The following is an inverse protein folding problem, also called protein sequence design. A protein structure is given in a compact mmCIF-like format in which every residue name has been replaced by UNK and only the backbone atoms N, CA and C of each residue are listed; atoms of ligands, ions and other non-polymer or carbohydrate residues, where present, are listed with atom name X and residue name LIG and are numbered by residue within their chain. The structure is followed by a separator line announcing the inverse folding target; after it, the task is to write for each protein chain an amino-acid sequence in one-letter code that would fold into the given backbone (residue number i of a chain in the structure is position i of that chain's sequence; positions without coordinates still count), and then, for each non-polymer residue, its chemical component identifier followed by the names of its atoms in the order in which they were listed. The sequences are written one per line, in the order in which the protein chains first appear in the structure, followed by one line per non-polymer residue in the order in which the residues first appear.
data_IF_986007330853
#
_entry.id   IF_986007330853
#
_cell.length_a   1.000
_cell.length_b   1.000
_cell.length_c   1.000
_cell.angle_alpha   90.00
_cell.angle_beta   90.00
_cell.angle_gamma   90.00
#
_symmetry.space_group_name_H-M   'P 1'
#
loop_
_entity.id
_entity.type
_entity.pdbx_description
1 polymer ?
#
# COMPACT_ATOMS: atom_id res chain seq x y z
N UNK A 1 8.35 3.46 -20.31
CA UNK A 1 9.34 2.15 -20.27
C UNK A 1 10.63 2.77 -19.86
N UNK A 2 11.11 3.46 -19.86
CA UNK A 2 12.45 3.66 -19.73
C UNK A 2 12.57 4.66 -18.49
N UNK A 3 11.40 5.53 -17.92
CA UNK A 3 10.64 6.04 -16.23
C UNK A 3 10.69 5.22 -15.99
N UNK A 4 9.45 4.22 -16.13
CA UNK A 4 9.49 2.92 -15.17
C UNK A 4 10.88 1.93 -14.57
N UNK A 5 11.65 1.85 -15.80
CA UNK A 5 13.15 1.46 -15.23
C UNK A 5 14.08 1.91 -14.59
N UNK A 6 14.06 3.31 -14.46
CA UNK A 6 14.85 4.36 -14.06
C UNK A 6 14.19 4.57 -12.61
N UNK A 7 12.67 4.25 -12.22
CA UNK A 7 12.48 4.72 -11.16
C UNK A 7 12.62 3.21 -10.41
N UNK A 8 11.97 2.42 -10.56
CA UNK A 8 12.60 1.02 -10.45
C UNK A 8 14.31 0.71 -9.74
N UNK A 9 14.91 1.51 -10.59
CA UNK A 9 15.97 1.42 -10.77
C UNK A 9 16.39 2.35 -8.99
N UNK A 10 16.24 3.06 -9.31
CA UNK A 10 16.18 4.24 -7.80
C UNK A 10 15.53 3.71 -6.72
N UNK A 11 14.89 3.44 -6.75
CA UNK A 11 13.77 2.78 -5.76
C UNK A 11 14.23 1.72 -5.37
N UNK A 12 14.74 0.78 -5.62
CA UNK A 12 15.65 -0.42 -5.43
C UNK A 12 16.86 -0.29 -4.63
N UNK A 13 17.74 1.12 -4.95
CA UNK A 13 18.74 1.17 -4.44
C UNK A 13 18.79 2.04 -3.15
N UNK A 14 17.03 2.74 -3.17
CA UNK A 14 17.15 3.92 -2.06
C UNK A 14 16.87 2.55 -0.45
N UNK A 15 15.43 1.26 -0.97
CA UNK A 15 15.74 0.72 -0.29
C UNK A 15 16.53 0.14 0.11
N UNK A 16 17.42 -0.67 -0.43
CA UNK A 16 18.97 -1.27 0.77
C UNK A 16 19.32 -0.12 1.29
N UNK A 17 20.11 0.92 0.78
CA UNK A 17 20.09 1.81 2.05
C UNK A 17 19.51 1.79 2.87
N UNK A 18 18.40 2.30 3.14
CA UNK A 18 16.76 2.18 3.87
C UNK A 18 17.33 0.75 5.51
N UNK A 19 17.72 -0.17 4.09
CA UNK A 19 17.46 -1.34 5.06
C UNK A 19 19.20 -1.60 6.24
N UNK A 20 20.29 -1.51 5.48
CA UNK A 20 21.04 -1.06 5.95
C UNK A 20 21.07 0.28 7.45
N UNK A 21 20.51 0.70 7.05
CA UNK A 21 20.60 1.95 8.24
C UNK A 21 19.87 1.58 9.47
N UNK A 22 18.63 0.84 9.33
CA UNK A 22 18.09 -0.34 10.48
C UNK A 22 17.89 -1.35 10.38
N UNK A 23 19.24 -1.82 10.25
CA UNK A 23 20.29 -3.07 10.91
C UNK A 23 20.29 -3.04 12.23
N UNK A 24 20.37 -2.32 13.04
CA UNK A 24 21.11 -2.43 14.39
C UNK A 24 19.94 -1.93 15.36
N UNK A 25 18.36 -1.94 15.04
CA UNK A 25 16.97 -1.75 15.66
C UNK A 25 16.70 -3.29 15.52
N UNK A 26 16.82 -3.97 14.40
CA UNK A 26 16.37 -5.24 14.14
C UNK A 26 17.43 -6.09 15.01
N UNK A 27 18.58 -6.33 15.50
CA UNK A 27 19.08 -6.72 15.75
C UNK A 27 19.18 -6.74 17.30
N UNK A 28 18.37 -5.56 18.04
CA UNK A 28 18.19 -5.11 19.47
C UNK A 28 16.48 -5.85 19.76
N UNK A 29 15.55 -6.07 19.08
CA UNK A 29 14.42 -6.83 19.09
C UNK A 29 14.57 -8.44 19.17
N UNK A 30 15.75 -8.70 18.49
CA UNK A 30 15.96 -10.41 18.74
C UNK A 30 16.70 -10.87 19.91
N UNK A 31 17.34 -9.69 20.25
CA UNK A 31 18.29 -9.62 21.75
C UNK A 31 17.60 -10.27 22.66
N UNK A 32 16.03 -9.28 22.99
CA UNK A 32 14.98 -9.47 23.90
C UNK A 32 14.07 -10.63 23.82
N UNK A 33 14.05 -11.63 23.08
CA UNK A 33 13.36 -12.59 23.00
C UNK A 33 11.79 -12.46 22.05
N UNK A 34 11.86 -11.69 21.50
CA UNK A 34 10.97 -11.12 20.80
C UNK A 34 10.22 -11.99 19.92
N UNK A 35 9.18 -12.83 20.38
CA UNK A 35 8.35 -13.59 19.24
C UNK A 35 8.30 -13.30 17.94
N UNK A 36 8.78 -14.32 16.94
CA UNK A 36 8.62 -13.79 15.64
C UNK A 36 7.16 -12.64 15.40
N UNK A 37 6.07 -13.13 15.72
CA UNK A 37 4.90 -11.94 15.81
C UNK A 37 5.50 -10.22 15.88
N UNK A 38 5.80 -10.31 17.21
CA UNK A 38 6.19 -8.52 17.68
C UNK A 38 7.41 -8.21 16.34
N UNK A 39 8.21 -8.89 15.47
CA UNK A 39 8.74 -8.29 14.50
C UNK A 39 7.69 -7.88 13.33
N UNK A 40 6.66 -8.67 13.61
CA UNK A 40 5.92 -8.55 12.40
C UNK A 40 4.84 -7.55 11.89
N UNK A 41 4.32 -6.93 13.71
CA UNK A 41 3.61 -6.14 13.72
C UNK A 41 3.73 -4.84 13.22
N UNK A 42 4.57 -4.21 13.64
CA UNK A 42 5.11 -2.86 13.28
C UNK A 42 4.82 -2.70 11.32
N UNK A 43 5.34 -3.83 10.85
CA UNK A 43 5.28 -3.75 9.08
C UNK A 43 4.17 -3.55 8.62
N UNK A 44 2.87 -4.61 9.46
CA UNK A 44 1.64 -5.25 9.27
C UNK A 44 0.78 -3.56 9.38
N UNK A 45 1.07 -2.55 10.28
CA UNK A 45 0.60 -1.66 11.06
C UNK A 45 1.18 -0.21 9.46
N UNK A 46 2.03 -0.62 9.35
CA UNK A 46 2.94 0.14 8.10
C UNK A 46 1.89 -0.28 6.70
N UNK A 47 2.10 -0.93 6.32
CA UNK A 47 0.88 -0.93 5.06
C UNK A 47 0.33 -1.66 5.27
N UNK A 48 -0.89 -1.02 6.31
CA UNK A 48 -2.24 -1.31 6.88
C UNK A 48 -2.16 0.76 6.29
N UNK A 49 -1.87 1.28 7.12
CA UNK A 49 -1.36 2.88 6.99
C UNK A 49 -1.19 2.96 5.78
N UNK A 50 -0.25 2.89 4.79
CA UNK A 50 -0.10 2.86 3.33
C UNK A 50 -1.31 2.22 2.38
N UNK A 51 -1.64 1.43 2.59
CA UNK A 51 -3.01 0.67 2.14
C UNK A 51 -4.25 2.01 2.45
N UNK A 52 -4.60 2.06 3.40
CA UNK A 52 -5.83 3.07 3.79
C UNK A 52 -5.36 4.39 3.10
N UNK A 53 -4.44 4.94 2.81
CA UNK A 53 -3.74 6.02 1.88
C UNK A 53 -4.39 5.97 0.83
N UNK A 54 -3.88 4.69 0.13
CA UNK A 54 -3.91 4.50 -1.50
C UNK A 54 -5.35 4.43 -1.68
N UNK A 55 -6.07 3.31 -0.69
CA UNK A 55 -8.04 3.51 -1.51
C UNK A 55 -8.15 4.97 -0.69
N UNK A 56 -8.11 5.50 0.06
CA UNK A 56 -8.32 7.16 0.46
C UNK A 56 -8.03 7.78 -1.01
N UNK A 57 -7.02 7.85 -1.54
CA UNK A 57 -6.51 8.51 -2.61
C UNK A 57 -7.03 7.98 -3.98
N UNK A 58 -7.31 6.84 -4.19
CA UNK A 58 -8.30 6.06 -5.45
C UNK A 58 -9.36 6.54 -5.10
N UNK A 59 -10.24 6.57 -3.88
CA UNK A 59 -11.40 6.82 -3.85
C UNK A 59 -11.66 8.49 -4.13
N UNK A 60 -10.80 9.13 -4.15
CA UNK A 60 -11.45 10.44 -3.96
C UNK A 60 -10.68 10.85 -5.61
N UNK A 61 -9.83 10.14 -5.95
CA UNK A 61 -9.74 10.48 -7.79
C UNK A 61 -10.63 10.14 -8.37
N UNK A 62 -11.39 8.63 -7.73
CA UNK A 62 -12.69 8.55 -8.71
C UNK A 62 -13.92 9.32 -8.77
N UNK A 63 -13.84 10.05 -6.82
CA UNK A 63 -14.89 10.61 -7.12
C UNK A 63 -14.99 12.09 -7.94
N UNK A 64 -13.60 12.48 -7.88
CA UNK A 64 -13.21 13.93 -8.86
C UNK A 64 -13.28 13.54 -10.82
N UNK A 65 -13.31 12.42 -10.88
CA UNK A 65 -13.49 11.78 -12.02
C UNK A 65 -15.05 11.77 -12.05
N UNK A 66 -15.58 10.77 -11.57
CA UNK A 66 -16.93 11.20 -11.53
C UNK A 66 -17.86 12.73 -11.88
N UNK A 67 -17.32 13.38 -11.02
CA UNK A 67 -17.31 14.94 -10.90
C UNK A 67 -17.52 15.51 -12.46
N UNK A 68 -16.30 15.39 -13.26
CA UNK A 68 -15.93 16.13 -14.43
C UNK A 68 -15.95 15.52 -15.52
N UNK A 69 -17.00 14.09 -15.35
CA UNK A 69 -17.54 13.67 -16.47
C UNK A 69 -18.93 13.72 -16.37
N UNK A 70 -19.78 14.24 -15.74
CA UNK A 70 -20.97 14.60 -15.58
C UNK A 70 -21.47 15.74 -15.60
N UNK A 71 -20.08 17.19 -16.00
CA UNK A 71 -20.07 18.64 -16.32
C UNK A 71 -20.57 18.24 -18.07
N UNK A 72 -19.75 17.35 -18.36
CA UNK A 72 -19.44 17.39 -20.12
C UNK A 72 -20.79 16.78 -21.37
N UNK A 73 -21.21 15.73 -20.62
CA UNK A 73 -22.07 14.80 -21.45
C UNK A 73 -23.21 14.10 -20.90
N UNK A 74 -24.28 15.59 -21.26
CA UNK A 74 -25.67 15.24 -20.37
C UNK A 74 -26.37 14.12 -20.94
N UNK A 75 -26.08 13.24 -21.62
CA UNK A 75 -27.29 12.12 -22.30
C UNK A 75 -26.56 10.65 -22.41
N UNK A 76 -24.84 10.37 -22.65
CA UNK A 76 -24.85 8.94 -22.82
C UNK A 76 -24.27 8.48 -20.60
N UNK A 77 -23.85 9.19 -20.07
CA UNK A 77 -22.91 9.27 -18.74
C UNK A 77 -24.12 8.53 -17.71
N UNK A 78 -25.27 8.67 -18.19
CA UNK A 78 -26.92 8.51 -17.17
C UNK A 78 -26.66 6.96 -17.09
N UNK A 79 -26.58 6.54 -18.14
CA UNK A 79 -26.53 4.92 -18.35
C UNK A 79 -25.45 3.94 -17.50
N UNK A 80 -24.34 4.84 -17.17
CA UNK A 80 -23.35 4.42 -16.44
C UNK A 80 -23.88 4.87 -15.35
N UNK A 81 -24.33 4.35 -14.59
CA UNK A 81 -24.82 4.71 -13.22
C UNK A 81 -24.24 5.18 -12.55
N UNK A 82 -24.80 6.43 -12.01
CA UNK A 82 -23.55 6.80 -10.73
C UNK A 82 -23.51 5.96 -9.49
N UNK A 83 -23.63 5.11 -9.29
CA UNK A 83 -23.80 3.85 -8.24
C UNK A 83 -22.34 3.15 -8.05
N UNK A 84 -20.87 4.06 -9.21
CA UNK A 84 -19.67 3.63 -8.66
C UNK A 84 -19.12 4.87 -8.48
N UNK A 85 -19.84 5.79 -8.23
CA UNK A 85 -19.55 6.73 -7.15
C UNK A 85 -20.42 7.11 -5.84
N UNK A 86 -20.74 5.40 -5.58
CA UNK A 86 -21.57 5.71 -4.16
C UNK A 86 -20.75 5.70 -2.72
N UNK A 87 -21.15 5.72 -1.73
CA UNK A 87 -19.82 5.98 -0.44
C UNK A 87 -19.78 4.36 -0.39
N UNK A 88 -20.52 3.68 -0.63
CA UNK A 88 -19.94 2.31 -0.65
C UNK A 88 -18.84 1.78 -1.11
N UNK A 89 -18.78 2.29 -2.31
CA UNK A 89 -17.37 2.22 -3.04
C UNK A 89 -16.05 2.53 -2.63
N UNK A 90 -16.62 4.00 -2.18
CA UNK A 90 -15.28 4.41 -1.19
C UNK A 90 -14.21 3.35 0.16
N UNK A 91 -15.65 3.20 0.74
CA UNK A 91 -15.52 2.00 1.48
C UNK A 91 -14.63 1.39 1.19
N UNK A 92 -15.23 0.24 0.01
CA UNK A 92 -14.92 -0.86 -0.51
C UNK A 92 -13.15 -0.66 -0.75
N UNK A 93 -12.72 0.15 -1.39
CA UNK A 93 -11.59 1.08 -1.63
C UNK A 93 -10.49 0.58 -0.89
N UNK A 94 -11.08 2.01 0.60
CA UNK A 94 -10.32 1.46 1.44
C UNK A 94 -10.09 0.49 2.25
N UNK A 95 -11.04 -0.25 2.16
CA UNK A 95 -11.02 -2.15 3.30
C UNK A 95 -10.27 -2.47 2.03
N UNK A 96 -10.31 -2.87 1.21
CA UNK A 96 -9.72 -3.64 -0.08
C UNK A 96 -7.56 -3.00 -0.16
N UNK A 97 -8.03 -1.76 -0.24
CA UNK A 97 -6.26 -1.14 0.02
C UNK A 97 -5.24 -1.27 1.52
N UNK A 98 -6.43 -0.94 2.26
CA UNK A 98 -5.91 -1.87 3.96
C UNK A 98 -5.61 -3.53 3.52
N UNK A 99 -6.60 -4.06 3.20
CA UNK A 99 -6.21 -5.76 2.83
C UNK A 99 -4.98 -5.60 2.14
N UNK A 100 -4.94 -4.99 0.92
CA UNK A 100 -3.87 -5.71 0.18
C UNK A 100 -2.56 -5.23 0.66
N UNK A 101 -2.74 -4.18 1.86
CA UNK A 101 -1.14 -3.25 2.29
C UNK A 101 -0.57 -4.05 3.28
N UNK A 102 -1.87 -4.43 3.92
CA UNK A 102 -1.53 -5.56 4.74
C UNK A 102 -0.72 -7.24 4.84
N UNK A 103 -1.76 -7.34 3.27
CA UNK A 103 -1.35 -8.60 2.68
C UNK A 103 0.18 -8.65 2.20
N UNK A 104 0.44 -7.66 1.46
CA UNK A 104 1.69 -7.11 0.71
C UNK A 104 2.79 -6.94 2.00
N UNK A 105 2.65 -6.19 3.08
CA UNK A 105 2.95 -6.85 4.23
C UNK A 105 3.97 -7.90 4.77
N UNK A 106 2.72 -8.77 4.66
CA UNK A 106 3.10 -9.98 5.51
C UNK A 106 3.90 -10.91 4.34
N UNK A 107 3.62 -10.81 3.11
CA UNK A 107 4.18 -11.68 1.95
C UNK A 107 5.72 -10.65 2.43
N UNK A 108 6.38 -9.38 2.41
CA UNK A 108 7.54 -9.04 2.00
C UNK A 108 8.39 -9.63 3.65
N UNK A 109 7.46 -9.49 4.43
CA UNK A 109 8.07 -10.25 5.88
C UNK A 109 8.77 -11.44 5.67
N UNK A 110 7.67 -12.42 5.45
CA UNK A 110 8.29 -14.01 4.93
C UNK A 110 9.45 -13.83 4.29
N UNK A 111 9.35 -12.80 3.35
CA UNK A 111 10.98 -13.53 2.35
C UNK A 111 11.91 -12.15 2.82
N UNK A 112 11.59 -11.67 3.55
CA UNK A 112 12.89 -11.07 4.40
C UNK A 112 13.45 -11.50 5.56
N UNK A 113 12.50 -12.02 6.19
CA UNK A 113 13.12 -13.63 7.23
C UNK A 113 13.45 -14.51 6.96
N UNK A 114 13.24 -15.30 5.73
CA UNK A 114 14.12 -16.10 5.35
C UNK A 114 15.57 -16.11 4.65
N UNK A 115 16.31 -14.74 5.12
CA UNK A 115 17.87 -14.15 3.98
C UNK A 115 18.40 -13.95 5.23
N UNK A 116 18.24 -14.29 6.11
CA UNK A 116 19.17 -14.61 7.35
C UNK A 116 19.57 -16.36 8.09
N UNK A 117 20.21 -17.03 7.51
CA UNK A 117 20.97 -17.67 8.17
C UNK A 117 21.23 -17.86 9.54
N UNK A 118 20.93 -17.93 10.38
CA UNK A 118 20.86 -18.09 12.21
C UNK A 118 22.11 -18.46 12.34
#
# INVERSE_FOLDING_TARGET
LLVALATAFIVSNTIRLAVYARRSEIGILKLVGATNAFVRLPFLLEGAIWGACGGAAAASVLWLAGRAFTSSTTSVVSFIDVRFTGPQIAFALVGLGIFLGVAGAMLAVRRFLDLEPT
#
